data_IF_084957172586
#
_entry.id   IF_084957172586
#
_cell.length_a   1.000
_cell.length_b   1.000
_cell.length_c   1.000
_cell.angle_alpha   90.00
_cell.angle_beta   90.00
_cell.angle_gamma   90.00
#
_symmetry.space_group_name_H-M   'P 1'
#
loop_
_entity.id
_entity.type
_entity.pdbx_description
1 polymer ?
#
# COMPACT_ATOMS: atom_id res chain seq x y z
N UNK A 1 25.79 -10.02 -28.05
CA UNK A 1 25.60 -8.60 -26.52
C UNK A 1 24.14 -9.52 -26.20
N UNK A 2 24.15 -9.95 -24.97
CA UNK A 2 23.28 -10.65 -24.03
C UNK A 2 22.26 -9.58 -23.25
N UNK A 3 21.11 -9.45 -23.65
CA UNK A 3 20.03 -8.76 -23.16
C UNK A 3 19.79 -9.31 -21.66
N UNK A 4 20.50 -7.95 -20.39
CA UNK A 4 19.85 -8.49 -19.23
C UNK A 4 18.30 -8.16 -19.30
N UNK A 5 17.60 -9.18 -18.56
CA UNK A 5 16.30 -9.06 -18.34
C UNK A 5 15.79 -8.11 -16.77
N UNK A 6 17.43 -8.21 -15.97
CA UNK A 6 17.06 -7.93 -14.53
C UNK A 6 18.05 -6.98 -14.09
N UNK A 7 17.21 -6.30 -13.32
CA UNK A 7 18.13 -5.31 -12.71
C UNK A 7 19.32 -5.44 -11.82
N UNK A 8 20.65 -4.66 -11.85
CA UNK A 8 22.06 -5.05 -10.86
C UNK A 8 21.49 -4.09 -9.57
N UNK A 9 21.09 -4.79 -8.52
CA UNK A 9 20.79 -3.72 -7.39
C UNK A 9 21.45 -3.43 -6.56
N UNK A 10 22.92 -3.41 -6.83
CA UNK A 10 23.84 -3.05 -5.97
C UNK A 10 24.12 -1.79 -5.70
N UNK A 11 23.56 -0.88 -6.16
CA UNK A 11 23.28 0.99 -6.48
C UNK A 11 22.39 1.47 -5.72
N UNK A 12 22.49 2.35 -5.13
CA UNK A 12 21.27 3.60 -5.27
C UNK A 12 20.63 4.03 -6.40
N UNK A 13 21.10 3.52 -7.38
CA UNK A 13 20.38 4.18 -8.96
C UNK A 13 20.75 3.00 -9.78
N UNK A 14 19.35 2.94 -10.91
CA UNK A 14 19.96 2.49 -11.95
C UNK A 14 19.21 2.78 -13.07
N UNK A 15 19.92 2.89 -14.28
CA UNK A 15 19.58 3.10 -15.78
C UNK A 15 18.47 2.10 -16.25
N UNK A 16 17.89 2.34 -17.20
CA UNK A 16 16.83 2.20 -18.18
C UNK A 16 16.59 2.26 -19.82
N UNK A 17 16.75 2.04 -20.57
CA UNK A 17 15.80 2.26 -21.84
C UNK A 17 15.14 1.33 -22.43
N UNK A 18 13.85 1.98 -22.61
CA UNK A 18 12.52 1.40 -23.01
C UNK A 18 11.92 2.09 -24.52
N UNK A 19 11.88 1.28 -25.50
CA UNK A 19 11.09 1.83 -26.59
C UNK A 19 9.77 1.25 -26.59
N UNK A 20 8.45 1.96 -26.76
CA UNK A 20 7.34 1.73 -26.79
C UNK A 20 6.68 2.13 -27.72
N UNK A 21 5.60 1.68 -28.50
CA UNK A 21 4.18 2.26 -29.18
C UNK A 21 4.12 3.93 -28.65
N UNK A 22 3.48 4.94 -29.16
CA UNK A 22 2.78 5.95 -28.61
C UNK A 22 1.54 5.18 -27.62
N UNK A 23 0.75 4.48 -28.10
CA UNK A 23 -0.43 4.24 -27.19
C UNK A 23 -0.14 2.58 -26.43
N UNK A 24 -0.87 2.87 -25.22
CA UNK A 24 -0.59 1.13 -24.63
C UNK A 24 -2.00 0.32 -25.29
N UNK A 25 -1.70 -1.28 -25.97
CA UNK A 25 -2.35 -1.88 -26.35
C UNK A 25 -3.21 -2.49 -25.01
N UNK A 26 -4.54 -2.97 -24.98
CA UNK A 26 -5.83 -3.10 -24.39
C UNK A 26 -5.50 -4.03 -23.38
N UNK A 27 -4.04 -5.11 -23.76
CA UNK A 27 -3.91 -5.97 -23.35
C UNK A 27 -2.37 -5.55 -22.38
N UNK A 28 -1.29 -4.97 -22.76
CA UNK A 28 -0.72 -4.18 -21.77
C UNK A 28 -1.28 -3.52 -20.69
N UNK A 29 -2.37 -2.44 -21.01
CA UNK A 29 -3.14 -1.86 -20.07
C UNK A 29 -3.64 -2.90 -18.73
N UNK A 30 -4.23 -4.02 -19.56
CA UNK A 30 -5.16 -5.31 -17.97
C UNK A 30 -3.61 -5.76 -17.57
N UNK A 31 -2.42 -5.64 -18.12
CA UNK A 31 -1.14 -6.52 -17.79
C UNK A 31 -0.57 -5.40 -16.78
N UNK A 32 -0.35 -3.96 -16.90
CA UNK A 32 -0.46 -3.14 -15.59
C UNK A 32 -1.14 -2.88 -14.41
N UNK A 33 -2.61 -3.19 -15.06
CA UNK A 33 -3.56 -3.10 -13.98
C UNK A 33 -3.06 -4.66 -12.46
N UNK A 34 -2.97 -5.64 -13.34
CA UNK A 34 -3.16 -6.65 -12.53
C UNK A 34 -1.41 -7.04 -12.18
N UNK A 35 -0.24 -6.30 -12.16
CA UNK A 35 0.74 -6.39 -11.85
C UNK A 35 0.53 -5.06 -10.52
N UNK A 36 -0.21 -3.67 -10.88
CA UNK A 36 -0.35 -2.97 -9.86
C UNK A 36 -0.97 -3.49 -8.78
N UNK A 37 -2.27 -4.21 -8.90
CA UNK A 37 -3.23 -4.88 -8.08
C UNK A 37 -2.14 -5.76 -7.36
N UNK A 38 -1.39 -6.35 -7.71
CA UNK A 38 -0.37 -7.82 -7.08
C UNK A 38 0.61 -7.12 -6.40
N UNK A 39 1.47 -5.82 -6.33
CA UNK A 39 2.37 -5.48 -6.32
C UNK A 39 2.36 -4.20 -5.89
N UNK A 40 1.07 -3.37 -5.45
CA UNK A 40 1.16 -1.97 -5.02
C UNK A 40 0.11 -1.62 -4.13
N UNK A 41 -0.52 -2.27 -3.93
CA UNK A 41 -1.74 -2.70 -2.74
C UNK A 41 -1.10 -3.18 -1.28
N UNK A 42 -0.39 -4.13 -1.27
CA UNK A 42 0.48 -5.00 -0.66
C UNK A 42 -0.28 -6.13 -0.52
N UNK A 43 0.15 -6.94 0.31
CA UNK A 43 -0.32 -8.37 0.54
C UNK A 43 -1.19 -9.01 1.72
N UNK A 44 -1.88 -7.94 2.69
CA UNK A 44 -2.74 -8.02 3.13
C UNK A 44 -4.10 -7.27 3.23
N UNK A 45 -5.21 -7.89 2.65
CA UNK A 45 -6.36 -7.40 2.35
C UNK A 45 -7.32 -7.57 3.19
N UNK A 46 -7.84 -6.47 4.16
CA UNK A 46 -8.96 -6.47 5.60
C UNK A 46 -10.09 -5.88 5.28
N UNK A 47 -11.20 -6.85 5.63
CA UNK A 47 -12.42 -6.43 4.70
C UNK A 47 -13.70 -6.35 5.78
N UNK A 48 -13.17 -6.73 7.06
CA UNK A 48 -13.89 -7.02 8.27
C UNK A 48 -13.15 -6.19 9.62
N UNK A 49 -14.06 -5.47 10.31
CA UNK A 49 -13.68 -4.92 11.43
C UNK A 49 -12.90 -6.43 12.51
N UNK A 50 -13.92 -7.45 12.56
CA UNK A 50 -12.70 -8.42 13.47
C UNK A 50 -11.04 -8.62 12.31
N UNK A 51 -11.25 -8.84 11.82
CA UNK A 51 -9.52 -9.16 10.39
C UNK A 51 -8.71 -7.51 10.81
N UNK A 52 -9.50 -6.32 11.02
CA UNK A 52 -9.13 -5.36 10.76
C UNK A 52 -8.27 -4.74 12.68
N UNK A 53 -8.66 -5.55 13.70
CA UNK A 53 -8.84 -5.86 15.35
C UNK A 53 -7.71 -6.71 15.16
N UNK A 54 -7.41 -7.66 14.70
CA UNK A 54 -6.43 -8.61 14.71
C UNK A 54 -5.03 -8.51 14.33
N UNK A 55 -5.25 -7.83 12.97
CA UNK A 55 -3.91 -6.91 12.34
C UNK A 55 -3.40 -5.88 13.20
N UNK A 56 -4.42 -5.11 13.68
CA UNK A 56 -3.42 -3.75 14.69
C UNK A 56 -3.11 -4.77 15.65
N UNK A 57 -3.73 -4.91 16.46
CA UNK A 57 -3.29 -5.96 17.73
C UNK A 57 -1.98 -6.72 18.09
N UNK A 58 -2.04 -7.42 16.46
CA UNK A 58 -0.63 -8.46 16.15
C UNK A 58 0.39 -7.64 15.57
N UNK A 59 0.48 -6.31 14.72
CA UNK A 59 1.19 -5.92 14.01
C UNK A 59 1.44 -4.64 14.81
N UNK A 60 1.11 -3.51 15.35
CA UNK A 60 1.08 -2.42 15.23
C UNK A 60 0.69 -1.90 17.08
N UNK A 61 -0.24 -2.52 17.52
CA UNK A 61 -0.49 -1.83 19.09
C UNK A 61 -1.61 -2.78 19.61
N UNK A 62 -0.68 -3.78 20.46
CA UNK A 62 -1.71 -4.32 21.52
C UNK A 62 -2.58 -3.72 21.87
N UNK A 63 -2.73 -2.43 22.22
CA UNK A 63 -3.21 -1.78 23.22
C UNK A 63 -4.64 -1.19 22.46
N UNK A 64 -4.53 -1.25 21.07
CA UNK A 64 -5.49 -0.81 19.92
C UNK A 64 -6.44 -0.40 20.52
N UNK A 65 -7.19 -1.35 21.57
CA UNK A 65 -8.67 -1.42 22.02
C UNK A 65 -8.08 -1.40 23.70
N UNK A 66 -8.98 -0.38 24.48
CA UNK A 66 -9.60 -0.35 25.95
C UNK A 66 -10.13 -1.72 26.70
N UNK A 67 -10.05 -2.08 27.48
CA UNK A 67 -10.50 -3.72 28.33
C UNK A 67 -12.13 -3.27 27.91
N UNK A 68 -12.90 -2.60 27.21
CA UNK A 68 -14.56 -2.55 26.81
C UNK A 68 -14.28 -2.66 25.61
N UNK A 69 -13.62 -2.90 24.73
CA UNK A 69 -13.57 -2.74 23.66
C UNK A 69 -13.88 -1.70 22.59
N UNK A 70 -13.46 -0.58 23.26
CA UNK A 70 -13.04 1.01 22.13
C UNK A 70 -11.84 1.09 22.21
N UNK A 71 -11.74 2.14 21.47
CA UNK A 71 -10.53 2.51 20.72
C UNK A 71 -9.64 3.26 21.75
N UNK A 72 -8.60 2.60 22.04
CA UNK A 72 -8.13 3.48 22.64
C UNK A 72 -7.19 4.80 22.36
N UNK A 73 -7.13 5.93 22.81
CA UNK A 73 -6.83 7.44 22.47
C UNK A 73 -5.19 7.37 22.21
N UNK A 74 -5.11 6.23 23.43
CA UNK A 74 -3.63 7.03 23.93
C UNK A 74 -2.81 5.72 23.06
N UNK A 75 -3.65 4.71 22.15
CA UNK A 75 -2.54 3.62 21.36
C UNK A 75 -2.14 4.51 20.33
N UNK A 76 -0.60 3.48 19.71
CA UNK A 76 -0.24 3.89 18.33
C UNK A 76 -0.91 3.75 17.27
N UNK A 77 -1.19 4.97 16.07
CA UNK A 77 -2.04 4.72 15.29
C UNK A 77 -3.45 4.39 15.42
N UNK A 78 -4.28 4.90 16.73
CA UNK A 78 -5.54 5.01 17.18
C UNK A 78 -6.70 5.76 16.22
N UNK A 79 -5.77 6.74 15.20
CA UNK A 79 -7.00 7.57 14.24
C UNK A 79 -7.07 7.02 13.00
N UNK A 80 -5.23 6.66 12.86
CA UNK A 80 -5.59 5.70 11.65
C UNK A 80 -6.33 4.57 11.78
N UNK A 81 -6.60 3.71 12.31
CA UNK A 81 -7.19 2.33 13.16
C UNK A 81 -8.66 2.71 12.80
N UNK A 82 -9.59 3.90 13.83
CA UNK A 82 -10.61 4.38 13.37
C UNK A 82 -11.20 4.92 12.22
N UNK A 83 -10.40 5.47 11.72
CA UNK A 83 -10.65 5.93 9.49
C UNK A 83 -10.57 4.32 8.79
N UNK A 84 -9.71 3.46 9.12
CA UNK A 84 -9.66 2.30 8.57
C UNK A 84 -11.21 1.39 8.83
N UNK A 85 -12.10 1.67 10.06
CA UNK A 85 -13.00 1.06 10.39
C UNK A 85 -13.83 1.93 10.01
N UNK A 86 -13.63 2.66 9.58
CA UNK A 86 -15.01 3.92 9.23
C UNK A 86 -15.30 3.53 7.51
N UNK A 87 -14.11 3.20 7.17
CA UNK A 87 -13.70 3.18 5.74
C UNK A 87 -14.70 1.80 4.96
N UNK A 88 -14.10 0.72 6.04
CA UNK A 88 -14.47 -0.38 6.32
C UNK A 88 -16.11 -0.57 6.39
N UNK A 89 -16.68 0.14 7.05
CA UNK A 89 -18.10 0.68 7.17
C UNK A 89 -18.95 0.74 5.70
N UNK A 90 -18.02 1.64 5.14
CA UNK A 90 -18.58 2.05 3.81
C UNK A 90 -18.85 1.12 2.87
N UNK A 91 -17.55 0.06 2.80
CA UNK A 91 -17.75 -0.97 1.86
C UNK A 91 -16.56 -0.86 1.20
N UNK A 92 -15.60 -0.30 1.53
CA UNK A 92 -14.13 -0.31 1.50
C UNK A 92 -13.22 -1.42 1.81
N UNK A 93 -12.41 -2.01 1.14
CA UNK A 93 -11.49 -3.06 1.78
C UNK A 93 -9.95 -2.21 2.33
N UNK A 94 -9.42 -2.49 3.25
CA UNK A 94 -7.90 -1.86 3.60
C UNK A 94 -7.65 -3.02 3.25
N UNK A 95 -6.41 -2.43 2.40
CA UNK A 95 -5.01 -3.16 2.13
C UNK A 95 -4.04 -2.79 2.70
N UNK A 96 -2.90 -3.27 3.51
CA UNK A 96 -1.63 -3.15 4.04
C UNK A 96 -0.57 -3.81 3.28
N UNK A 97 0.22 -3.12 3.01
CA UNK A 97 1.67 -3.74 2.53
C UNK A 97 2.54 -2.49 2.91
N UNK A 98 4.12 -3.11 3.27
CA UNK A 98 5.28 -2.86 3.71
C UNK A 98 6.11 -2.34 2.16
N UNK A 99 7.10 -1.55 2.34
CA UNK A 99 8.01 -1.32 1.23
C UNK A 99 9.45 -0.65 2.03
N UNK A 100 10.34 -1.69 2.14
CA UNK A 100 11.75 -1.23 2.36
C UNK A 100 12.33 -0.67 1.45
N UNK A 101 12.69 0.86 1.51
CA UNK A 101 13.63 1.32 0.66
C UNK A 101 14.65 1.91 1.08
N UNK A 102 16.02 1.40 1.10
CA UNK A 102 17.24 2.00 1.50
C UNK A 102 17.23 3.28 0.11
N UNK A 103 17.12 4.12 0.56
CA UNK A 103 17.43 5.66 -0.18
C UNK A 103 16.61 5.84 -1.64
N UNK A 104 14.93 5.68 -0.82
CA UNK A 104 13.85 6.67 -1.15
C UNK A 104 13.57 7.08 -2.96
N UNK A 105 13.48 6.20 -3.35
CA UNK A 105 12.82 6.11 -4.94
C UNK A 105 12.06 5.68 -5.02
N UNK A 106 11.34 4.52 -4.57
CA UNK A 106 9.91 3.84 -4.82
C UNK A 106 9.30 4.01 -3.74
N UNK A 107 9.01 4.97 -2.72
CA UNK A 107 8.63 5.22 -1.69
C UNK A 107 7.36 6.76 -2.85
N UNK A 108 8.30 7.09 -3.09
CA UNK A 108 7.95 8.16 -4.14
C UNK A 108 6.91 7.53 -5.25
N UNK A 109 7.69 7.03 -5.97
CA UNK A 109 6.63 6.40 -7.16
C UNK A 109 5.19 5.02 -6.65
N UNK A 110 4.89 4.78 -5.49
CA UNK A 110 3.92 4.21 -4.78
C UNK A 110 3.37 5.78 -4.65
N UNK A 111 3.57 7.06 -3.60
CA UNK A 111 2.74 7.74 -3.40
C UNK A 111 2.22 8.72 -4.91
N UNK A 112 3.21 8.63 -5.80
CA UNK A 112 2.14 9.39 -7.04
C UNK A 112 1.57 8.64 -7.39
N UNK A 113 1.60 7.31 -7.43
CA UNK A 113 0.40 6.30 -7.87
C UNK A 113 -0.84 6.13 -7.13
N UNK A 114 -0.77 6.36 -6.03
CA UNK A 114 -1.94 6.00 -4.86
C UNK A 114 -2.54 8.05 -5.14
N UNK A 115 -1.36 9.01 -5.10
CA UNK A 115 -2.04 10.49 -5.58
C UNK A 115 -3.21 10.63 -7.08
N UNK A 116 -2.60 9.41 -8.17
CA UNK A 116 -3.16 9.41 -9.07
C UNK A 116 -4.52 8.98 -9.02
N UNK A 117 -4.94 7.74 -8.00
CA UNK A 117 -5.48 6.78 -8.16
C UNK A 117 -6.69 7.70 -7.18
N UNK A 118 -6.10 8.44 -6.01
CA UNK A 118 -7.28 8.71 -4.96
C UNK A 118 -7.78 10.24 -6.24
N UNK A 119 -7.61 10.89 -7.38
CA UNK A 119 -8.02 11.85 -8.21
C UNK A 119 -9.33 11.09 -9.02
N UNK A 120 -9.46 9.49 -9.02
CA UNK A 120 -10.66 8.88 -9.98
C UNK A 120 -11.78 8.66 -9.21
N UNK A 121 -11.66 8.98 -7.87
CA UNK A 121 -12.55 8.25 -6.57
C UNK A 121 -12.14 6.93 -6.19
N UNK A 122 -13.05 6.79 -5.03
CA UNK A 122 -13.30 5.30 -4.54
C UNK A 122 -11.61 4.81 -3.82
N UNK A 123 -9.94 5.60 -4.01
CA UNK A 123 -9.39 5.24 -3.35
C UNK A 123 -8.95 6.31 -2.28
N UNK A 124 -8.42 5.87 -1.50
CA UNK A 124 -8.17 6.50 -0.18
C UNK A 124 -6.37 6.03 0.17
N UNK A 125 -5.88 6.95 0.38
CA UNK A 125 -4.53 6.44 1.29
C UNK A 125 -5.45 6.95 2.82
N UNK A 126 -5.09 6.22 3.43
CA UNK A 126 -4.90 6.38 5.17
C UNK A 126 -3.69 6.89 5.57
N UNK A 127 -2.63 5.97 5.45
CA UNK A 127 -1.40 6.46 6.18
C UNK A 127 -0.42 5.70 5.76
N UNK A 128 0.96 6.47 5.05
CA UNK A 128 1.99 5.94 4.65
C UNK A 128 3.31 5.96 5.30
N UNK A 129 3.59 6.07 6.38
CA UNK A 129 4.33 5.89 7.41
C UNK A 129 4.01 5.20 8.54
N UNK A 130 3.85 3.57 8.34
CA UNK A 130 3.54 2.78 8.95
C UNK A 130 4.77 2.23 9.57
N UNK A 131 5.46 3.00 10.32
CA UNK A 131 7.00 2.70 11.06
C UNK A 131 6.78 1.34 11.19
N UNK A 132 7.39 0.02 10.83
CA UNK A 132 7.54 -0.96 11.63
C UNK A 132 8.69 -0.93 12.44
N UNK A 133 8.34 -1.49 13.82
CA UNK A 133 9.59 -1.47 14.90
C UNK A 133 9.91 -3.12 14.89
#
# INVERSE_FOLDING_TARGET
MKYRTDFVTNSSSSSFIVARKEEFTPEQKEEIVKFFEEQFLGNTILKTKEELVDYFTQHIDSDILDEDGNVNPDAYKADEFEECLDLLSKGYVVNVGFLTSEGCDATDIYTHAWDSLSRCGNFIQVNTYLDEF
#
